data_IF_848126706085
#
_entry.id   IF_848126706085
#
_cell.length_a   1.000
_cell.length_b   1.000
_cell.length_c   1.000
_cell.angle_alpha   90.00
_cell.angle_beta   90.00
_cell.angle_gamma   90.00
#
_symmetry.space_group_name_H-M   'P 1'
#
loop_
_entity.id
_entity.type
_entity.pdbx_description
1 polymer ?
#
# COMPACT_ATOMS: atom_id res chain seq x y z
N UNK A 1 -86.65 37.52 5.38
CA UNK A 1 -88.03 36.70 5.61
C UNK A 1 -87.62 35.08 5.67
N UNK A 2 -87.88 34.40 6.88
CA UNK A 2 -87.70 33.12 6.98
C UNK A 2 -86.48 32.38 6.75
N UNK A 3 -85.71 31.84 7.66
CA UNK A 3 -85.68 30.63 8.92
C UNK A 3 -85.93 29.35 7.40
N UNK A 4 -84.82 28.94 7.56
CA UNK A 4 -85.27 27.05 8.42
C UNK A 4 -83.52 26.85 7.90
N UNK A 5 -83.00 25.89 9.67
CA UNK A 5 -81.90 25.52 9.78
C UNK A 5 -82.67 24.39 9.85
N UNK A 6 -81.03 23.55 9.05
CA UNK A 6 -81.00 21.95 9.22
C UNK A 6 -79.88 21.15 10.17
N UNK A 7 -80.28 21.06 11.11
CA UNK A 7 -78.59 20.15 12.31
C UNK A 7 -78.13 19.23 10.91
N UNK A 8 -76.86 19.04 10.76
CA UNK A 8 -76.28 17.55 10.43
C UNK A 8 -75.39 17.59 11.85
N UNK A 9 -75.13 16.50 12.20
CA UNK A 9 -74.60 15.77 13.26
C UNK A 9 -73.36 15.31 13.15
N UNK A 10 -71.75 16.03 13.79
CA UNK A 10 -70.63 15.39 13.21
C UNK A 10 -70.71 13.93 13.80
N UNK A 11 -70.14 13.52 12.78
CA UNK A 11 -69.46 12.06 12.66
C UNK A 11 -67.91 11.88 12.56
N UNK A 12 -67.14 11.83 13.38
CA UNK A 12 -65.53 11.36 13.25
C UNK A 12 -65.62 10.22 13.24
N UNK A 13 -65.23 9.92 11.93
CA UNK A 13 -64.30 8.07 11.28
C UNK A 13 -63.35 8.33 12.09
N UNK A 14 -62.99 7.48 13.08
CA UNK A 14 -61.93 7.35 13.55
C UNK A 14 -61.20 6.01 12.85
N UNK A 15 -60.48 6.25 11.88
CA UNK A 15 -59.60 5.45 11.14
C UNK A 15 -58.27 5.43 12.10
N UNK A 16 -58.58 3.79 12.52
CA UNK A 16 -57.20 2.89 13.08
C UNK A 16 -56.29 2.82 11.96
N UNK A 17 -55.41 3.47 11.96
CA UNK A 17 -54.17 2.95 11.23
C UNK A 17 -53.29 1.97 11.97
N UNK A 18 -53.35 0.21 12.03
CA UNK A 18 -52.91 -0.48 11.98
C UNK A 18 -51.12 -0.02 11.51
N UNK A 19 -50.11 0.43 12.44
CA UNK A 19 -48.91 0.07 11.89
C UNK A 19 -48.50 -0.96 12.10
N UNK A 20 -48.62 -1.63 10.74
CA UNK A 20 -47.54 -3.31 10.72
C UNK A 20 -46.20 -2.76 10.98
N UNK A 21 -45.96 -2.80 11.87
CA UNK A 21 -43.84 -2.87 12.38
C UNK A 21 -43.84 -3.90 11.32
N UNK A 22 -42.80 -3.72 10.37
CA UNK A 22 -41.73 -4.31 9.80
C UNK A 22 -40.91 -4.85 10.11
N UNK A 23 -40.29 -5.80 10.40
CA UNK A 23 -39.06 -6.20 11.12
C UNK A 23 -37.53 -5.40 10.62
N UNK A 24 -37.55 -4.32 11.12
CA UNK A 24 -36.06 -3.89 10.84
C UNK A 24 -34.87 -4.59 10.71
N UNK A 25 -34.46 -5.05 10.11
CA UNK A 25 -33.25 -5.90 10.40
C UNK A 25 -31.79 -5.40 10.35
N UNK A 26 -31.78 -4.66 11.44
CA UNK A 26 -30.71 -4.21 12.22
C UNK A 26 -29.52 -4.83 11.30
N UNK A 27 -29.17 -4.28 10.53
CA UNK A 27 -27.90 -4.48 9.52
C UNK A 27 -26.88 -3.87 10.46
N UNK A 28 -26.18 -5.18 11.29
CA UNK A 28 -24.91 -4.80 12.27
C UNK A 28 -24.13 -3.74 11.24
N UNK A 29 -23.34 -3.29 10.63
CA UNK A 29 -22.06 -2.15 10.51
C UNK A 29 -21.45 -2.83 11.21
N UNK A 30 -20.54 -3.86 11.47
CA UNK A 30 -19.36 -4.28 12.56
C UNK A 30 -18.22 -3.43 12.43
N UNK A 31 -18.48 -1.90 12.75
CA UNK A 31 -17.31 -1.39 12.44
C UNK A 31 -16.19 -1.39 13.54
N UNK A 32 -15.16 -2.38 12.80
CA UNK A 32 -14.29 -3.08 13.48
C UNK A 32 -12.93 -1.25 13.72
N UNK A 33 -13.59 -0.60 14.63
CA UNK A 33 -12.51 0.73 15.04
C UNK A 33 -11.04 -0.05 14.83
N UNK A 34 -10.38 0.01 14.27
CA UNK A 34 -8.84 -0.15 14.52
C UNK A 34 -8.79 0.57 16.03
N UNK A 35 -8.14 0.13 16.53
CA UNK A 35 -7.80 -0.04 17.73
C UNK A 35 -6.47 1.45 18.10
N UNK A 36 -6.97 2.86 18.64
CA UNK A 36 -5.96 3.97 18.58
C UNK A 36 -4.51 3.38 19.19
N UNK A 37 -3.51 3.82 18.47
CA UNK A 37 -2.16 3.58 18.91
C UNK A 37 -2.00 3.75 20.12
N UNK A 38 -1.36 3.04 20.93
CA UNK A 38 -0.90 3.21 22.35
C UNK A 38 0.23 4.76 22.31
N UNK A 39 0.65 5.14 21.22
CA UNK A 39 1.57 6.29 21.14
C UNK A 39 1.44 7.37 20.63
N UNK A 40 1.64 8.64 20.99
CA UNK A 40 1.48 10.17 20.25
C UNK A 40 2.13 9.70 19.08
N UNK A 41 1.27 10.56 18.09
CA UNK A 41 1.88 10.87 16.50
C UNK A 41 1.63 9.46 15.62
N UNK A 42 1.14 8.51 16.07
CA UNK A 42 1.58 7.67 14.62
C UNK A 42 -0.36 7.74 14.59
N UNK A 43 -0.25 7.70 12.85
CA UNK A 43 -1.47 7.63 12.47
C UNK A 43 -2.13 7.00 12.21
N UNK A 44 -3.39 6.37 12.52
CA UNK A 44 -4.20 5.43 12.41
C UNK A 44 -5.42 5.81 11.68
N UNK A 45 -6.22 4.15 11.40
CA UNK A 45 -7.62 4.65 10.36
C UNK A 45 -8.54 4.38 11.71
N UNK A 46 -9.58 5.45 11.49
CA UNK A 46 -10.68 5.52 12.19
C UNK A 46 -12.38 5.63 10.93
N UNK A 47 -13.11 4.33 11.19
CA UNK A 47 -13.80 4.35 9.43
C UNK A 47 -13.09 4.99 7.92
N UNK A 48 -13.33 5.70 7.44
CA UNK A 48 -13.29 6.26 6.25
C UNK A 48 -12.20 7.54 6.57
N UNK A 49 -11.59 7.90 7.68
CA UNK A 49 -10.52 8.80 7.85
C UNK A 49 -9.12 8.55 8.75
N UNK A 50 -8.09 8.82 8.25
CA UNK A 50 -7.17 9.11 8.61
C UNK A 50 -7.05 9.78 10.15
N UNK A 51 -6.44 9.30 11.21
CA UNK A 51 -6.32 9.89 12.55
C UNK A 51 -4.95 10.42 13.07
N UNK A 52 -4.70 11.10 13.99
CA UNK A 52 -3.91 11.24 15.01
C UNK A 52 -4.05 11.90 15.61
N UNK A 53 -3.57 11.75 17.04
CA UNK A 53 -3.73 11.87 18.15
C UNK A 53 -5.31 12.72 18.65
N UNK A 54 -6.36 11.70 17.86
CA UNK A 54 -7.36 12.24 18.20
C UNK A 54 -8.02 12.74 16.90
N UNK A 55 -7.37 13.62 16.37
CA UNK A 55 -7.73 14.42 15.15
C UNK A 55 -7.84 13.82 14.20
N UNK A 56 -8.86 14.31 12.78
CA UNK A 56 -8.39 13.86 11.78
C UNK A 56 -7.56 14.15 11.22
N UNK A 57 -6.46 13.30 10.25
CA UNK A 57 -5.42 13.59 9.40
C UNK A 57 -5.50 13.76 8.19
N UNK A 58 -6.13 14.51 7.10
CA UNK A 58 -6.09 14.99 5.99
C UNK A 58 -4.76 15.56 5.69
N UNK A 59 -4.30 14.97 4.47
CA UNK A 59 -2.70 15.29 3.60
C UNK A 59 -3.13 15.33 2.39
N UNK A 60 -2.21 16.44 1.57
CA UNK A 60 -1.69 16.11 0.48
C UNK A 60 0.08 15.72 0.20
N UNK A 61 0.45 14.76 -0.41
CA UNK A 61 1.37 13.88 -0.46
C UNK A 61 1.96 13.87 -1.67
N UNK A 62 2.94 13.51 -1.91
CA UNK A 62 3.83 13.68 -2.63
C UNK A 62 4.57 11.48 -2.56
N UNK A 63 5.30 11.36 -4.35
CA UNK A 63 6.26 10.15 -3.98
C UNK A 63 7.41 10.76 -4.29
N UNK A 64 8.50 10.06 -3.79
CA UNK A 64 9.97 10.61 -4.37
C UNK A 64 10.66 9.33 -3.99
N UNK A 65 10.72 8.64 -4.70
CA UNK A 65 11.30 7.13 -4.67
C UNK A 65 12.94 7.26 -4.59
N UNK A 66 13.51 7.96 -4.62
CA UNK A 66 15.24 8.85 -4.66
C UNK A 66 16.05 9.32 -2.96
N UNK A 67 14.46 9.03 -2.20
CA UNK A 67 14.93 9.88 -0.94
C UNK A 67 15.92 8.55 -0.21
N UNK A 68 16.10 7.47 -0.81
CA UNK A 68 16.79 6.35 0.14
C UNK A 68 18.07 5.99 -0.34
N UNK A 69 18.81 6.76 -1.92
CA UNK A 69 19.68 6.75 -2.42
C UNK A 69 20.41 7.95 -2.67
N UNK A 70 19.81 9.05 -2.79
CA UNK A 70 20.79 10.07 -2.77
C UNK A 70 21.45 10.86 -1.65
N UNK A 71 21.95 11.89 -2.00
CA UNK A 71 22.87 12.83 -0.74
C UNK A 71 21.81 13.52 0.06
N UNK A 72 22.49 13.21 1.26
CA UNK A 72 21.52 14.12 2.54
C UNK A 72 21.38 15.54 2.10
N UNK A 73 21.85 15.87 1.16
CA UNK A 73 21.98 17.65 0.67
C UNK A 73 20.43 17.67 -0.54
N UNK A 74 20.59 16.46 -1.07
CA UNK A 74 19.41 16.18 -1.74
C UNK A 74 18.30 16.15 -0.99
N UNK A 75 18.01 15.01 -0.01
CA UNK A 75 17.37 14.65 0.89
C UNK A 75 17.02 16.00 1.39
N UNK A 76 17.56 16.64 2.20
CA UNK A 76 16.93 18.20 2.88
C UNK A 76 16.21 18.72 1.57
N UNK A 77 16.71 19.01 0.86
CA UNK A 77 16.10 20.09 -0.83
C UNK A 77 14.66 19.30 -0.13
N UNK A 78 14.63 18.08 -0.68
CA UNK A 78 13.04 17.55 -1.03
C UNK A 78 11.96 17.58 0.61
N UNK A 79 12.72 18.12 1.56
CA UNK A 79 11.76 18.24 2.92
C UNK A 79 11.71 19.72 2.54
N UNK A 80 12.65 20.43 2.74
CA UNK A 80 12.38 21.99 2.73
C UNK A 80 11.26 21.90 1.74
N UNK A 81 11.37 21.52 0.31
CA UNK A 81 10.34 21.93 -0.64
C UNK A 81 8.95 21.39 -0.56
N UNK A 82 8.80 19.83 0.41
CA UNK A 82 7.79 19.55 0.46
C UNK A 82 7.20 20.48 1.81
N UNK A 83 7.84 21.00 3.18
CA UNK A 83 7.22 21.95 3.98
C UNK A 83 6.71 23.25 3.46
N UNK A 84 7.27 23.84 2.07
CA UNK A 84 6.94 25.32 2.09
C UNK A 84 6.00 25.01 1.09
N UNK A 85 5.58 23.64 0.26
CA UNK A 85 4.20 23.07 -0.15
C UNK A 85 3.35 22.71 0.41
N UNK A 86 3.17 23.06 2.15
CA UNK A 86 2.53 22.14 2.88
C UNK A 86 2.29 20.55 2.51
N UNK A 87 2.89 20.07 1.71
CA UNK A 87 2.69 18.76 1.93
C UNK A 87 2.76 17.88 3.15
N UNK A 88 2.33 16.64 3.29
CA UNK A 88 2.28 16.01 5.06
C UNK A 88 2.52 14.52 5.04
N UNK A 89 2.74 14.24 3.82
CA UNK A 89 3.25 12.61 3.34
C UNK A 89 4.12 12.02 2.29
N UNK A 90 5.07 11.70 2.40
CA UNK A 90 5.96 11.14 1.01
C UNK A 90 6.03 9.62 1.10
N UNK A 91 5.49 9.31 0.03
CA UNK A 91 5.35 7.51 -0.40
C UNK A 91 6.84 7.45 -0.98
N UNK A 92 7.59 6.33 -0.97
CA UNK A 92 9.15 6.20 -0.51
C UNK A 92 9.48 5.03 -0.88
N UNK A 93 10.59 4.38 -1.58
CA UNK A 93 10.98 3.04 -1.88
C UNK A 93 11.86 2.65 -0.39
N UNK A 94 11.25 1.60 0.39
CA UNK A 94 11.85 1.17 1.22
C UNK A 94 12.89 -0.51 0.92
N UNK A 95 12.63 -0.09 -0.63
CA UNK A 95 13.63 -1.51 -1.16
C UNK A 95 14.72 -1.30 -2.19
N UNK A 96 15.66 -1.87 -2.14
CA UNK A 96 16.69 -1.93 -3.18
C UNK A 96 17.72 -3.20 -3.18
N UNK A 97 17.17 -3.89 -3.89
CA UNK A 97 17.53 -5.28 -4.00
C UNK A 97 18.68 -5.41 -4.88
N UNK A 98 20.27 -6.36 -4.62
CA UNK A 98 20.76 -6.52 -6.27
C UNK A 98 21.37 -7.82 -5.59
N UNK A 99 21.98 -7.79 -6.35
CA UNK A 99 22.29 -9.61 -6.81
C UNK A 99 23.47 -10.60 -5.55
N UNK A 100 24.51 -11.15 -6.17
CA UNK A 100 25.11 -11.22 -5.64
C UNK A 100 26.52 -10.98 -5.29
N UNK A 101 27.19 -10.24 -4.24
CA UNK A 101 27.93 -9.37 -3.79
C UNK A 101 29.72 -9.76 -4.47
N UNK A 102 30.20 -9.12 -4.80
CA UNK A 102 31.86 -10.26 -6.14
C UNK A 102 32.80 -9.73 -4.98
N UNK A 103 32.53 -8.69 -4.27
CA UNK A 103 33.78 -8.54 -3.52
C UNK A 103 34.82 -7.24 -4.55
N UNK A 104 34.69 -7.24 -5.62
CA UNK A 104 35.21 -5.76 -6.31
C UNK A 104 34.33 -4.46 -6.35
N UNK A 105 34.94 -3.68 -6.67
CA UNK A 105 34.28 -2.17 -6.69
C UNK A 105 34.50 -1.90 -8.22
N UNK A 106 33.56 -1.11 -8.54
CA UNK A 106 33.77 -0.31 -10.22
C UNK A 106 34.84 0.87 -10.11
N UNK A 107 35.04 1.67 -11.47
CA UNK A 107 35.80 2.72 -11.27
C UNK A 107 35.60 3.96 -10.45
N UNK A 108 34.55 4.00 -9.76
CA UNK A 108 33.73 4.76 -9.14
C UNK A 108 34.12 4.48 -7.85
N UNK A 109 34.50 3.10 -7.51
CA UNK A 109 34.71 2.57 -5.99
C UNK A 109 33.47 2.04 -5.35
N UNK A 110 32.20 1.90 -6.59
CA UNK A 110 31.15 1.28 -5.83
C UNK A 110 31.28 -0.38 -6.07
N UNK A 111 30.54 -0.77 -5.38
CA UNK A 111 30.45 -2.48 -5.23
C UNK A 111 29.92 -2.95 -6.27
N UNK A 112 30.62 -3.96 -6.91
CA UNK A 112 29.84 -4.84 -7.59
C UNK A 112 28.79 -6.01 -7.35
N UNK A 113 28.15 -6.13 -8.15
CA UNK A 113 27.03 -7.08 -7.91
C UNK A 113 26.89 -8.03 -9.21
N UNK A 114 26.98 -9.25 -9.21
CA UNK A 114 25.95 -10.15 -10.09
C UNK A 114 24.86 -10.41 -10.43
N UNK A 115 23.51 -10.49 -11.09
CA UNK A 115 22.65 -11.33 -11.17
C UNK A 115 21.40 -10.97 -10.66
N UNK A 116 21.47 -9.81 -10.65
CA UNK A 116 21.07 -8.02 -10.78
C UNK A 116 19.44 -8.47 -11.57
N UNK A 117 18.53 -7.80 -11.14
CA UNK A 117 17.15 -8.00 -11.93
C UNK A 117 16.97 -6.09 -13.00
N UNK A 118 17.83 -5.68 -12.18
CA UNK A 118 17.68 -4.22 -12.66
C UNK A 118 18.90 -3.44 -12.74
N UNK A 119 19.26 -3.57 -14.08
CA UNK A 119 20.89 -2.59 -14.63
C UNK A 119 22.43 -3.12 -13.67
N UNK A 120 23.36 -2.16 -13.11
CA UNK A 120 24.01 -2.78 -12.22
C UNK A 120 23.74 -2.81 -10.63
N UNK A 121 22.33 -2.64 -9.85
CA UNK A 121 21.81 -3.45 -9.39
C UNK A 121 21.71 -2.13 -8.11
N UNK A 122 22.53 -1.85 -7.74
CA UNK A 122 22.77 -0.63 -6.82
C UNK A 122 22.64 0.64 -6.92
N UNK A 123 21.99 1.83 -6.74
CA UNK A 123 21.83 3.17 -6.69
C UNK A 123 22.85 3.83 -6.11
N UNK A 124 23.90 4.66 -6.58
CA UNK A 124 24.54 5.36 -6.38
C UNK A 124 25.36 4.76 -4.92
N UNK A 125 26.08 3.64 -5.50
CA UNK A 125 26.73 2.82 -4.09
C UNK A 125 25.38 2.14 -3.34
N UNK A 126 24.42 2.74 -3.07
CA UNK A 126 23.51 2.01 -2.53
C UNK A 126 22.38 0.93 -2.63
N UNK A 127 22.69 -0.18 -1.20
CA UNK A 127 21.36 -1.44 -1.75
C UNK A 127 21.21 -1.40 -0.53
N UNK A 128 19.96 -2.33 0.05
CA UNK A 128 19.75 -2.56 0.84
C UNK A 128 19.18 -4.23 1.40
N UNK A 129 19.19 -4.53 0.44
CA UNK A 129 19.41 -6.29 0.37
C UNK A 129 20.51 -7.06 -0.61
N UNK A 130 21.11 -8.10 -0.42
CA UNK A 130 22.13 -8.14 -1.43
C UNK A 130 22.05 -10.01 -0.59
N UNK A 131 22.33 -10.82 -2.47
CA UNK A 131 22.92 -12.62 -1.93
C UNK A 131 24.38 -12.44 -1.18
N UNK A 132 24.05 -13.15 0.00
CA UNK A 132 25.36 -13.83 0.39
C UNK A 132 25.32 -15.44 0.30
N UNK A 133 26.04 -15.75 -0.07
CA UNK A 133 26.56 -16.94 -0.92
C UNK A 133 26.95 -17.61 0.58
N UNK A 134 27.70 -17.27 1.02
CA UNK A 134 27.67 -18.28 2.61
C UNK A 134 27.12 -18.57 3.09
N UNK A 135 25.28 -18.05 3.36
CA UNK A 135 24.81 -17.53 4.48
C UNK A 135 23.68 -18.71 3.23
N UNK A 136 23.58 -18.56 2.17
CA UNK A 136 23.09 -19.26 1.02
C UNK A 136 21.27 -18.21 1.28
N UNK A 137 21.63 -17.04 1.54
CA UNK A 137 20.27 -16.31 1.65
C UNK A 137 20.62 -14.85 1.01
N UNK A 138 19.21 -14.08 1.05
CA UNK A 138 19.25 -12.41 0.87
C UNK A 138 19.32 -12.23 2.58
N UNK A 139 20.11 -10.88 2.79
CA UNK A 139 20.55 -10.51 3.87
C UNK A 139 20.61 -8.71 3.67
N UNK A 140 20.40 -8.18 4.93
CA UNK A 140 19.69 -6.85 5.26
C UNK A 140 21.16 -6.40 5.12
N UNK A 141 21.57 -4.91 4.63
CA UNK A 141 22.85 -4.20 4.65
C UNK A 141 22.22 -3.10 5.41
N UNK A 142 22.58 -3.06 7.21
CA UNK A 142 22.09 -1.48 7.83
C UNK A 142 23.04 -1.31 8.25
N UNK A 143 24.40 -0.93 7.37
CA UNK A 143 25.88 -0.30 6.54
C UNK A 143 25.53 1.49 6.25
N UNK A 144 26.53 2.08 6.30
CA UNK A 144 25.83 3.63 5.64
C UNK A 144 25.60 3.15 4.08
N UNK A 145 26.00 2.80 3.86
CA UNK A 145 25.74 2.43 2.27
C UNK A 145 24.03 1.28 2.07
N UNK A 146 23.14 1.42 3.00
CA UNK A 146 22.18 0.69 3.28
C UNK A 146 21.24 1.11 3.95
N UNK A 147 20.01 0.65 4.70
CA UNK A 147 19.74 1.11 5.87
C UNK A 147 19.23 2.60 6.58
N UNK A 148 20.94 2.92 6.80
CA UNK A 148 21.28 4.12 7.08
C UNK A 148 20.47 5.55 6.13
N UNK A 149 20.47 5.35 4.95
CA UNK A 149 20.07 6.49 4.15
C UNK A 149 18.08 6.60 4.50
N UNK A 150 17.34 5.41 4.42
CA UNK A 150 16.08 5.40 5.19
C UNK A 150 15.71 5.97 6.40
N UNK A 151 17.24 5.81 6.97
CA UNK A 151 17.38 6.39 8.62
C UNK A 151 17.40 7.66 8.53
N UNK A 152 18.19 8.12 7.93
CA UNK A 152 18.67 9.88 7.31
C UNK A 152 17.41 10.29 6.70
N UNK A 153 16.19 9.59 6.35
CA UNK A 153 15.21 10.11 5.91
C UNK A 153 13.17 10.32 6.75
N UNK A 154 14.05 9.44 7.57
CA UNK A 154 13.04 9.44 8.47
C UNK A 154 13.52 10.44 9.48
N UNK A 155 14.33 10.51 9.89
CA UNK A 155 14.99 12.01 10.62
C UNK A 155 15.20 13.09 10.13
N UNK A 156 14.64 13.15 8.54
CA UNK A 156 14.25 14.74 8.09
C UNK A 156 12.50 15.00 8.06
N UNK A 157 11.82 13.55 7.95
CA UNK A 157 10.45 13.59 8.38
C UNK A 157 10.29 14.25 9.89
N UNK A 158 10.83 13.66 10.60
CA UNK A 158 10.26 14.55 11.57
C UNK A 158 10.50 15.63 11.86
N UNK A 159 11.88 16.06 11.15
CA UNK A 159 11.99 17.59 11.82
C UNK A 159 11.07 18.52 11.10
N UNK A 160 10.57 17.78 9.77
CA UNK A 160 9.85 18.85 9.19
C UNK A 160 8.10 18.42 9.12
N UNK A 161 8.19 17.51 10.40
CA UNK A 161 6.60 17.81 10.09
C UNK A 161 6.11 16.79 8.85
N UNK A 162 6.63 15.70 8.76
CA UNK A 162 6.17 15.07 7.28
C UNK A 162 6.54 13.28 7.68
N UNK A 163 5.57 12.45 7.02
CA UNK A 163 5.23 11.08 7.50
C UNK A 163 5.62 10.30 6.07
N UNK A 164 6.76 9.30 6.22
CA UNK A 164 6.72 8.31 5.37
C UNK A 164 5.84 7.15 5.15
N UNK A 165 5.27 6.58 3.76
CA UNK A 165 4.50 5.88 3.32
C UNK A 165 5.67 4.65 2.96
N UNK A 166 6.30 3.78 3.37
CA UNK A 166 7.35 2.85 2.97
C UNK A 166 6.67 1.53 2.26
N UNK A 167 7.19 1.08 1.43
CA UNK A 167 7.14 0.17 0.07
C UNK A 167 8.17 -0.23 0.57
N UNK A 168 7.85 -2.24 1.02
CA UNK A 168 8.61 -2.85 1.00
C UNK A 168 9.48 -3.60 -0.41
N UNK A 169 8.58 -3.44 -0.99
CA UNK A 169 9.11 -4.18 -2.56
C UNK A 169 8.51 -4.19 -3.43
N UNK A 170 8.95 -4.37 -4.75
CA UNK A 170 8.13 -3.50 -6.04
C UNK A 170 8.41 -4.90 -7.01
N UNK A 171 6.90 -4.72 -7.61
CA UNK A 171 6.24 -5.79 -8.54
C UNK A 171 6.98 -5.75 -9.81
N UNK A 172 7.87 -4.48 -10.27
CA UNK A 172 8.62 -4.13 -11.29
C UNK A 172 9.98 -4.37 -10.76
N UNK A 173 10.85 -4.29 -12.04
CA UNK A 173 12.37 -4.93 -11.82
C UNK A 173 13.18 -3.84 -11.09
N UNK A 174 12.51 -2.48 -11.58
CA UNK A 174 13.30 -1.25 -10.63
C UNK A 174 13.53 -1.67 -9.31
N UNK A 175 14.68 -1.41 -9.13
CA UNK A 175 15.25 -1.27 -7.48
C UNK A 175 15.19 -3.05 -7.36
N UNK A 176 15.67 -3.38 -7.94
CA UNK A 176 15.27 -5.18 -8.30
C UNK A 176 13.91 -5.84 -8.08
N UNK A 177 12.97 -5.54 -7.29
CA UNK A 177 11.57 -5.75 -6.83
C UNK A 177 11.57 -7.80 -6.43
N UNK A 178 10.43 -8.00 -6.59
CA UNK A 178 9.91 -9.68 -6.69
C UNK A 178 11.32 -10.13 -7.37
N UNK A 179 11.22 -10.23 -8.97
CA UNK A 179 12.16 -10.43 -10.09
C UNK A 179 13.34 -10.99 -8.97
N UNK A 180 14.25 -10.06 -8.17
CA UNK A 180 15.38 -10.11 -7.92
C UNK A 180 15.07 -11.62 -6.79
N UNK A 181 14.36 -11.52 -6.00
CA UNK A 181 13.91 -13.03 -5.13
C UNK A 181 13.63 -14.11 -5.99
N UNK A 182 13.49 -14.03 -7.18
CA UNK A 182 13.38 -15.22 -7.85
C UNK A 182 15.06 -15.55 -8.30
N UNK A 183 15.88 -14.46 -8.97
CA UNK A 183 17.08 -14.88 -9.28
C UNK A 183 18.04 -15.20 -8.09
N UNK A 184 18.22 -15.09 -6.74
CA UNK A 184 18.24 -15.33 -5.50
C UNK A 184 17.59 -16.74 -4.99
N UNK A 185 16.60 -17.47 -5.83
CA UNK A 185 16.99 -18.68 -5.56
C UNK A 185 17.66 -19.72 -6.35
N UNK A 186 17.78 -19.17 -7.38
CA UNK A 186 18.62 -19.71 -8.37
C UNK A 186 19.57 -19.85 -8.03
N UNK A 187 20.42 -19.12 -6.76
CA UNK A 187 22.08 -19.48 -6.82
C UNK A 187 21.91 -20.26 -5.26
N UNK A 188 20.58 -21.17 -4.93
CA UNK A 188 20.59 -22.17 -4.07
C UNK A 188 20.12 -23.23 -4.99
N UNK A 189 19.99 -23.34 -6.17
CA UNK A 189 19.38 -24.20 -7.08
C UNK A 189 18.43 -24.28 -7.42
N UNK A 190 17.12 -23.95 -6.88
CA UNK A 190 15.87 -23.21 -7.04
C UNK A 190 15.60 -22.73 -8.33
N UNK A 191 15.47 -23.70 -9.64
CA UNK A 191 15.22 -22.98 -11.03
C UNK A 191 13.93 -23.50 -11.46
N UNK A 192 13.41 -22.88 -12.23
CA UNK A 192 12.10 -22.31 -13.21
C UNK A 192 11.08 -21.64 -12.54
N UNK A 193 11.34 -20.81 -11.45
CA UNK A 193 10.27 -19.86 -11.08
C UNK A 193 10.22 -18.31 -11.88
N UNK A 194 9.11 -18.49 -11.71
CA UNK A 194 8.51 -16.89 -12.92
C UNK A 194 8.43 -15.78 -11.62
N UNK A 195 8.12 -14.76 -11.94
CA UNK A 195 7.59 -13.76 -10.94
C UNK A 195 6.66 -13.85 -9.57
N UNK A 196 5.42 -14.58 -10.34
CA UNK A 196 4.54 -14.22 -9.88
C UNK A 196 4.72 -15.58 -8.59
N UNK A 197 5.64 -16.58 -8.92
CA UNK A 197 6.02 -17.64 -7.70
C UNK A 197 6.28 -17.05 -6.49
N UNK A 198 7.03 -15.53 -6.25
CA UNK A 198 7.06 -14.82 -5.10
C UNK A 198 5.91 -15.16 -4.10
N UNK A 199 4.66 -15.24 -4.92
CA UNK A 199 3.44 -15.43 -4.12
C UNK A 199 3.21 -16.44 -2.93
N UNK A 200 3.64 -17.58 -3.47
CA UNK A 200 3.61 -18.88 -3.40
C UNK A 200 4.69 -19.65 -3.18
N UNK A 201 5.89 -19.69 -3.46
CA UNK A 201 7.07 -20.22 -3.05
C UNK A 201 7.40 -19.74 -1.39
N UNK A 202 7.37 -20.79 -0.45
CA UNK A 202 8.25 -21.12 0.71
C UNK A 202 9.09 -20.28 0.76
N UNK A 203 9.77 -20.00 0.26
CA UNK A 203 11.21 -19.36 0.64
C UNK A 203 11.88 -18.24 0.18
N UNK A 204 10.89 -17.79 -0.96
CA UNK A 204 10.54 -16.72 -1.20
C UNK A 204 9.79 -15.66 -0.59
N UNK A 205 9.22 -16.10 0.46
CA UNK A 205 7.91 -15.77 1.35
C UNK A 205 8.79 -15.48 2.41
N UNK A 206 9.49 -16.50 2.92
CA UNK A 206 10.62 -16.53 4.04
C UNK A 206 11.41 -15.43 4.03
N UNK A 207 12.62 -14.93 3.06
CA UNK A 207 12.90 -14.36 2.67
C UNK A 207 12.63 -12.95 2.89
N UNK A 208 11.19 -12.86 2.16
CA UNK A 208 10.43 -11.27 2.34
C UNK A 208 10.00 -10.82 4.04
N UNK A 209 9.68 -11.51 4.42
CA UNK A 209 9.96 -12.04 5.73
C UNK A 209 10.67 -11.53 6.80
N UNK A 210 12.12 -12.09 6.54
CA UNK A 210 13.03 -11.94 6.81
C UNK A 210 13.53 -10.24 7.02
N UNK A 211 13.30 -10.12 5.85
CA UNK A 211 13.57 -8.31 5.73
C UNK A 211 13.02 -7.51 6.08
N UNK A 212 11.85 -7.98 6.11
CA UNK A 212 10.51 -7.01 6.80
C UNK A 212 10.70 -7.01 8.37
N UNK A 213 10.75 -8.08 8.80
CA UNK A 213 11.43 -8.70 10.32
C UNK A 213 12.27 -7.60 10.62
N UNK A 214 13.66 -7.50 9.88
CA UNK A 214 15.30 -7.21 10.11
C UNK A 214 14.83 -5.54 9.80
N UNK A 215 14.05 -4.84 8.90
CA UNK A 215 13.60 -3.57 8.43
C UNK A 215 12.77 -3.32 9.78
N UNK A 216 12.02 -3.55 10.16
CA UNK A 216 10.85 -3.29 11.53
C UNK A 216 11.53 -3.16 12.61
N UNK A 217 12.67 -4.11 12.65
CA UNK A 217 13.49 -4.27 14.15
C UNK A 217 15.03 -3.36 14.32
N UNK A 218 15.20 -2.55 12.99
CA UNK A 218 16.51 -2.01 13.40
C UNK A 218 16.12 -0.55 13.67
N UNK A 219 16.98 -0.02 14.54
CA UNK A 219 17.22 1.34 15.24
C UNK A 219 17.91 2.07 14.72
N UNK A 220 16.94 3.06 14.24
CA UNK A 220 17.44 4.57 13.75
C UNK A 220 18.61 4.80 14.60
N UNK A 221 19.78 5.12 13.86
CA UNK A 221 20.53 5.43 14.76
C UNK A 221 20.37 7.44 14.89
N UNK A 222 19.97 8.47 14.07
CA UNK A 222 19.32 9.20 14.25
C UNK A 222 18.54 9.51 15.50
N UNK A 223 17.38 8.79 15.30
CA UNK A 223 15.94 9.15 16.65
C UNK A 223 16.43 8.16 17.54
N UNK A 224 17.02 7.27 17.80
CA UNK A 224 17.02 6.06 18.74
C UNK A 224 16.45 5.54 19.37
N UNK A 225 14.94 5.11 17.83
CA UNK A 225 13.95 4.57 18.15
C UNK A 225 13.86 3.12 16.99
N UNK A 226 13.50 2.06 17.13
CA UNK A 226 12.99 0.94 16.35
C UNK A 226 12.22 1.64 15.56
N UNK A 227 12.85 1.44 13.94
CA UNK A 227 11.82 1.68 12.83
C UNK A 227 10.13 1.42 12.99
N UNK A 228 9.58 0.15 13.80
CA UNK A 228 8.16 -0.04 14.08
C UNK A 228 7.88 1.44 15.24
N UNK A 229 8.56 1.74 15.81
CA UNK A 229 8.17 2.31 16.71
C UNK A 229 8.44 4.45 16.55
N UNK A 230 8.57 4.26 15.63
CA UNK A 230 8.93 5.50 14.58
C UNK A 230 7.57 6.32 14.20
N UNK A 231 7.30 7.45 14.76
CA UNK A 231 5.96 8.08 14.60
C UNK A 231 6.08 9.12 13.06
N UNK A 232 7.33 8.90 12.52
CA UNK A 232 7.40 9.34 11.31
C UNK A 232 7.34 8.84 9.96
N UNK A 233 7.11 7.43 10.05
CA UNK A 233 6.26 6.46 9.28
C UNK A 233 4.45 6.98 9.54
N UNK A 234 4.40 7.16 8.57
CA UNK A 234 2.85 7.12 8.00
C UNK A 234 2.21 5.60 8.38
N UNK A 235 2.84 4.77 7.10
CA UNK A 235 2.04 3.12 6.71
C UNK A 235 3.24 2.14 6.52
N UNK A 236 3.25 1.43 6.71
CA UNK A 236 3.71 0.05 5.37
C UNK A 236 3.04 -0.57 4.90
N UNK A 237 4.11 -0.06 3.40
CA UNK A 237 3.18 -0.68 2.39
C UNK A 237 3.68 -2.20 2.14
N UNK A 238 3.17 -2.87 1.60
CA UNK A 238 3.44 -4.41 1.24
C UNK A 238 4.05 -4.35 -0.05
N UNK A 239 3.97 -4.02 -1.26
CA UNK A 239 4.52 -4.40 -2.49
C UNK A 239 4.30 -2.71 -3.07
N UNK A 240 4.98 -2.20 -4.07
CA UNK A 240 4.23 -1.42 -5.10
C UNK A 240 3.46 -2.29 -6.68
N UNK A 241 2.52 -1.72 -6.70
CA UNK A 241 1.77 -2.11 -7.91
C UNK A 241 1.64 -3.64 -7.90
N UNK A 242 1.65 -4.79 -7.16
CA UNK A 242 1.60 -6.47 -7.03
C UNK A 242 0.24 -6.57 -8.28
N UNK A 243 0.89 -7.38 -9.66
CA UNK A 243 0.06 -8.47 -9.66
C UNK A 243 0.57 -9.71 -10.16
N UNK A 244 -0.44 -10.67 -10.43
CA UNK A 244 -0.35 -11.37 -10.64
C UNK A 244 -1.50 -12.31 -11.48
N UNK A 245 -0.83 -11.91 -12.71
CA UNK A 245 -1.53 -12.35 -14.50
C UNK A 245 -1.80 -14.04 -14.64
N UNK A 246 -0.72 -14.82 -13.46
CA UNK A 246 -0.99 -16.39 -13.67
C UNK A 246 -2.25 -16.67 -13.14
N UNK A 247 -2.89 -15.97 -12.55
CA UNK A 247 -4.39 -16.08 -11.96
C UNK A 247 -5.33 -14.84 -12.12
N UNK A 248 -4.79 -14.96 -13.21
CA UNK A 248 -6.28 -13.47 -13.74
C UNK A 248 -7.62 -14.18 -13.69
N UNK A 249 -8.23 -12.78 -13.22
CA UNK A 249 -9.84 -13.16 -13.00
C UNK A 249 -9.56 -13.59 -11.19
N UNK A 250 -8.56 -13.96 -11.00
CA UNK A 250 -8.61 -13.92 -9.48
C UNK A 250 -9.19 -15.46 -8.98
N UNK A 251 -9.31 -16.67 -9.96
CA UNK A 251 -10.06 -17.74 -9.91
C UNK A 251 -9.02 -18.03 -8.12
N UNK A 252 -7.75 -18.16 -7.89
CA UNK A 252 -6.96 -19.50 -7.11
C UNK A 252 -6.95 -18.09 -5.90
N UNK A 253 -7.28 -16.33 -6.11
CA UNK A 253 -6.81 -15.62 -5.00
C UNK A 253 -5.42 -15.58 -4.17
N UNK A 254 -4.53 -15.85 -5.25
CA UNK A 254 -2.88 -15.27 -4.91
C UNK A 254 -2.69 -14.92 -4.01
N UNK A 255 -3.32 -13.42 -5.04
CA UNK A 255 -2.31 -12.29 -4.58
C UNK A 255 -3.05 -11.77 -2.78
N UNK A 256 -4.42 -12.07 -2.77
CA UNK A 256 -5.38 -11.82 -1.50
C UNK A 256 -4.56 -13.05 -0.24
N UNK A 257 -4.49 -14.14 -1.02
CA UNK A 257 -3.62 -14.98 0.10
C UNK A 257 -2.46 -14.51 0.62
N UNK A 258 -1.34 -14.18 -0.33
CA UNK A 258 -0.56 -13.20 -0.12
C UNK A 258 -0.54 -12.57 0.66
N UNK A 259 -0.99 -11.26 0.39
CA UNK A 259 -1.34 -9.56 1.31
C UNK A 259 -2.14 -9.99 2.30
N UNK A 260 -2.87 -10.97 3.08
CA UNK A 260 -3.17 -11.42 4.07
C UNK A 260 -2.19 -11.42 5.20
N UNK A 261 -1.66 -12.87 4.47
CA UNK A 261 -0.79 -13.94 5.09
C UNK A 261 0.73 -12.92 5.67
N UNK A 262 1.16 -11.57 4.90
CA UNK A 262 2.35 -10.31 5.10
C UNK A 262 1.48 -9.93 5.47
N UNK A 263 0.17 -9.28 5.74
CA UNK A 263 -0.10 -8.16 6.66
C UNK A 263 -0.49 -8.60 8.07
N UNK A 264 -0.58 -9.85 8.00
CA UNK A 264 -0.73 -10.69 9.23
C UNK A 264 0.50 -10.58 9.86
N UNK A 265 1.87 -10.78 9.41
CA UNK A 265 2.70 -10.73 9.39
C UNK A 265 3.89 -9.56 9.91
N UNK A 266 3.40 -8.65 9.34
CA UNK A 266 3.91 -7.45 9.69
C UNK A 266 2.85 -6.83 10.65
N UNK A 267 1.58 -7.13 10.95
CA UNK A 267 1.33 -6.69 12.41
C UNK A 267 1.43 -7.42 13.73
N UNK A 268 1.87 -8.88 13.56
CA UNK A 268 2.71 -9.29 14.21
C UNK A 268 4.04 -8.34 15.34
N UNK A 269 4.25 -8.01 14.15
CA UNK A 269 5.56 -7.47 14.63
C UNK A 269 5.49 -6.09 15.34
N UNK A 270 4.98 -5.16 13.99
CA UNK A 270 4.19 -3.40 14.54
C UNK A 270 2.74 -3.91 14.49
N UNK A 271 2.01 -3.54 15.66
CA UNK A 271 1.18 -3.03 15.89
C UNK A 271 0.45 -1.22 15.84
N UNK A 272 1.75 -0.86 15.59
CA UNK A 272 1.29 0.74 16.03
C UNK A 272 0.82 1.66 14.61
N UNK A 273 1.64 0.69 13.32
CA UNK A 273 1.44 1.50 12.09
C UNK A 273 0.51 0.90 11.10
N UNK A 274 -0.36 1.54 10.44
CA UNK A 274 -1.31 1.09 9.54
C UNK A 274 -0.66 0.31 8.49
N UNK A 275 -1.18 -0.73 8.00
CA UNK A 275 -0.10 -1.30 7.06
C UNK A 275 -1.78 -1.32 5.31
N UNK A 276 -1.16 -1.37 4.58
CA UNK A 276 -1.47 -0.84 2.85
C UNK A 276 -0.71 -2.37 2.15
N UNK A 277 -1.54 -2.83 0.44
CA UNK A 277 -1.00 -3.11 -0.02
C UNK A 277 -0.45 -2.57 -1.12
N UNK A 278 -0.53 -1.74 -1.59
CA UNK A 278 0.47 -0.88 -2.72
C UNK A 278 0.28 -1.18 -4.06
N UNK A 279 -1.42 -1.95 -4.01
CA UNK A 279 -2.00 -2.20 -5.38
C UNK A 279 -2.35 -1.11 -6.32
N UNK A 280 -2.88 -1.20 -7.58
CA UNK A 280 -3.12 0.05 -8.83
C UNK A 280 -4.31 0.04 -8.25
N UNK A 281 -5.16 -0.54 -7.08
CA UNK A 281 -6.94 -0.51 -7.40
C UNK A 281 -7.63 -1.89 -8.73
N UNK A 282 -6.92 -2.41 -8.67
CA UNK A 282 -7.61 -3.13 -10.29
C UNK A 282 -8.80 -4.11 -9.30
N UNK A 283 -9.87 -3.75 -10.37
CA UNK A 283 -11.15 -4.81 -9.97
C UNK A 283 -11.06 -6.06 -10.40
N UNK A 284 -11.88 -7.12 -9.80
CA UNK A 284 -12.02 -7.96 -10.59
C UNK A 284 -13.44 -8.33 -11.22
N UNK A 285 -14.53 -7.77 -12.10
CA UNK A 285 -15.84 -7.50 -12.46
C UNK A 285 -16.14 -8.30 -13.57
N UNK A 286 -17.13 -8.95 -14.30
CA UNK A 286 -17.36 -9.53 -15.15
C UNK A 286 -17.24 -8.35 -16.42
N UNK A 287 -16.41 -9.15 -17.87
CA UNK A 287 -15.99 -8.86 -18.78
C UNK A 287 -17.12 -7.31 -19.60
N UNK A 288 -16.59 -6.02 -19.56
CA UNK A 288 -18.05 -5.53 -19.72
C UNK A 288 -18.37 -4.87 -19.22
N UNK A 289 -18.26 -4.74 -17.41
CA UNK A 289 -19.58 -4.22 -16.74
C UNK A 289 -19.57 -2.62 -16.22
N UNK A 290 -18.44 -2.24 -16.40
CA UNK A 290 -18.45 -0.55 -16.81
C UNK A 290 -18.70 0.19 -18.25
N UNK A 291 -18.73 -0.73 -19.49
CA UNK A 291 -18.64 -0.82 -20.98
C UNK A 291 -19.40 0.87 -20.79
N UNK A 292 -20.56 1.31 -20.67
CA UNK A 292 -21.03 2.65 -20.39
C UNK A 292 -20.12 4.17 -19.84
N UNK A 293 -19.45 3.75 -19.09
CA UNK A 293 -18.67 4.47 -18.44
C UNK A 293 -16.88 4.60 -18.14
N UNK A 294 -16.56 3.43 -18.95
CA UNK A 294 -15.25 3.43 -19.52
C UNK A 294 -14.92 3.63 -20.96
N UNK A 295 -13.97 4.32 -21.46
CA UNK A 295 -13.46 3.94 -22.32
C UNK A 295 -11.97 2.43 -22.43
N UNK A 296 -11.94 1.45 -21.61
CA UNK A 296 -11.02 0.90 -21.34
C UNK A 296 -11.77 -0.65 -20.09
N UNK A 297 -11.63 -1.37 -20.29
CA UNK A 297 -12.07 -2.68 -19.67
C UNK A 297 -11.15 -2.93 -18.63
N UNK A 298 -9.51 -2.67 -19.13
CA UNK A 298 -7.91 -2.87 -18.61
C UNK A 298 -8.05 -3.16 -17.18
N UNK A 299 -8.49 -2.26 -16.42
CA UNK A 299 -8.71 -1.80 -15.11
C UNK A 299 -9.60 -2.72 -13.88
N UNK A 300 -10.54 -3.15 -15.01
CA UNK A 300 -11.72 -3.85 -14.32
C UNK A 300 -12.34 -5.51 -13.91
N UNK A 301 -11.37 -5.92 -15.19
CA UNK A 301 -12.06 -7.37 -15.00
C UNK A 301 -11.15 -8.23 -14.31
N UNK A 302 -10.18 -8.04 -14.17
CA UNK A 302 -9.21 -8.98 -13.43
C UNK A 302 -8.21 -9.64 -14.04
N UNK A 303 -7.89 -8.66 -15.08
CA UNK A 303 -6.82 -9.08 -16.36
C UNK A 303 -5.40 -9.38 -15.29
N UNK A 304 -5.27 -8.33 -14.25
CA UNK A 304 -4.07 -8.52 -13.32
C UNK A 304 -3.96 -9.33 -12.46
N UNK A 305 -5.02 -9.75 -12.23
CA UNK A 305 -4.92 -11.02 -11.01
C UNK A 305 -5.04 -10.20 -10.10
N UNK A 306 -5.61 -9.08 -9.96
CA UNK A 306 -5.90 -8.37 -8.65
C UNK A 306 -7.45 -7.84 -8.13
N UNK A 307 -8.02 -8.16 -7.11
CA UNK A 307 -9.51 -8.16 -6.90
C UNK A 307 -9.04 -6.66 -5.78
N UNK A 308 -9.66 -5.59 -5.76
CA UNK A 308 -9.59 -4.33 -4.95
C UNK A 308 -10.52 -4.52 -3.91
N UNK A 309 -11.76 -5.20 -4.71
CA UNK A 309 -13.24 -5.32 -3.50
C UNK A 309 -12.62 -6.62 -2.77
N UNK A 310 -12.29 -7.70 -2.77
CA UNK A 310 -11.87 -8.89 -1.79
C UNK A 310 -10.71 -8.52 -1.12
N UNK A 311 -9.60 -7.67 -1.68
CA UNK A 311 -8.45 -6.85 -0.81
C UNK A 311 -9.08 -6.07 0.27
N UNK A 312 -9.82 -5.14 -0.10
CA UNK A 312 -9.93 -4.63 1.38
C UNK A 312 -11.01 -5.55 1.97
N UNK A 313 -11.33 -6.56 1.92
CA UNK A 313 -12.23 -7.64 3.29
C UNK A 313 -10.83 -8.02 3.79
N UNK A 314 -9.48 -7.56 4.10
CA UNK A 314 -8.51 -8.10 4.87
C UNK A 314 -8.62 -7.42 5.81
N UNK A 315 -8.35 -7.72 7.24
CA UNK A 315 -8.93 -6.58 8.67
C UNK A 315 -7.19 -6.12 8.88
N UNK A 316 -6.08 -6.61 8.35
CA UNK A 316 -4.77 -6.33 8.59
C UNK A 316 -4.32 -5.65 7.58
N UNK A 317 -5.10 -4.92 6.61
CA UNK A 317 -5.07 -4.10 5.59
C UNK A 317 -5.97 -2.80 6.15
N UNK A 318 -5.38 -1.12 6.91
CA UNK A 318 -5.83 -0.75 7.11
C UNK A 318 -6.45 0.67 6.59
N UNK A 319 -6.25 0.44 4.81
CA UNK A 319 -7.03 1.01 4.08
C UNK A 319 -6.06 0.89 2.75
N UNK A 320 -6.81 1.03 1.50
CA UNK A 320 -7.04 0.96 0.13
C UNK A 320 -6.14 2.21 -0.74
N UNK A 321 -4.91 1.47 -2.11
CA UNK A 321 -4.21 2.15 -2.48
C UNK A 321 -4.84 2.46 -4.11
N UNK A 322 -5.97 2.99 -4.21
CA UNK A 322 -6.04 3.14 -5.76
C UNK A 322 -4.69 4.12 -6.29
N UNK A 323 -4.31 3.20 -7.28
CA UNK A 323 -3.35 4.28 -8.69
C UNK A 323 -4.01 5.06 -9.76
N UNK A 324 -3.38 5.67 -10.25
CA UNK A 324 -4.09 6.60 -11.33
C UNK A 324 -3.49 7.06 -12.70
N UNK A 325 -3.21 5.96 -13.80
CA UNK A 325 -2.58 5.68 -14.94
C UNK A 325 -3.37 5.90 -16.20
N UNK A 326 -4.07 7.21 -16.79
CA UNK A 326 -5.15 7.00 -17.29
C UNK A 326 -4.53 6.17 -19.13
N UNK A 327 -3.75 7.58 -19.56
CA UNK A 327 -2.56 7.30 -20.42
C UNK A 327 -2.38 5.91 -20.88
N UNK A 328 -1.68 5.17 -19.31
CA UNK A 328 -1.10 3.90 -19.71
C UNK A 328 -2.48 2.62 -19.86
N UNK A 329 -3.11 2.90 -19.47
CA UNK A 329 -4.08 1.71 -19.38
C UNK A 329 -5.78 2.10 -20.45
N UNK A 330 -4.93 2.69 -21.23
CA UNK A 330 -5.94 3.16 -22.19
C UNK A 330 -7.34 3.63 -21.84
N UNK A 331 -7.32 4.64 -21.03
CA UNK A 331 -8.09 5.44 -20.01
C UNK A 331 -8.26 7.26 -20.82
N UNK A 332 -9.74 7.15 -20.63
CA UNK A 332 -9.56 8.95 -21.09
C UNK A 332 -9.94 9.68 -19.87
N UNK A 333 -9.46 11.02 -19.84
CA UNK A 333 -9.97 12.01 -19.38
C UNK A 333 -11.95 12.95 -19.70
N UNK A 334 -11.58 12.98 -21.08
CA UNK A 334 -12.63 13.40 -21.57
C UNK A 334 -13.32 12.90 -22.69
N UNK A 335 -14.98 13.41 -22.62
CA UNK A 335 -15.97 12.56 -23.19
C UNK A 335 -17.06 11.65 -22.34
N UNK A 336 -17.67 10.66 -23.15
CA UNK A 336 -18.12 10.07 -22.74
C UNK A 336 -17.55 8.36 -21.95
N UNK A 337 -17.33 8.90 -20.58
CA UNK A 337 -15.90 8.16 -19.93
C UNK A 337 -16.02 9.09 -19.09
N UNK A 338 -15.29 9.90 -18.70
CA UNK A 338 -14.75 10.04 -17.33
C UNK A 338 -14.00 9.27 -16.34
N UNK A 339 -13.50 8.54 -16.98
CA UNK A 339 -13.32 7.24 -16.51
C UNK A 339 -12.31 7.57 -15.19
N UNK A 340 -11.44 8.24 -14.62
CA UNK A 340 -11.13 9.30 -13.55
C UNK A 340 -12.06 9.17 -12.59
N UNK A 341 -13.34 10.52 -12.91
CA UNK A 341 -14.57 9.81 -11.93
C UNK A 341 -15.08 8.95 -11.54
N UNK A 342 -14.76 7.92 -12.44
CA UNK A 342 -15.91 6.63 -12.30
C UNK A 342 -14.90 6.09 -11.11
N UNK A 343 -13.56 6.29 -11.51
CA UNK A 343 -12.32 5.70 -10.67
C UNK A 343 -12.35 5.86 -9.44
N UNK A 344 -12.25 7.27 -9.02
CA UNK A 344 -12.54 8.01 -7.85
C UNK A 344 -14.11 7.55 -7.28
N UNK A 345 -15.29 7.53 -7.78
CA UNK A 345 -16.48 7.06 -7.14
C UNK A 345 -16.24 5.73 -6.74
N UNK A 346 -15.82 4.97 -7.79
CA UNK A 346 -16.17 3.23 -7.09
C UNK A 346 -15.51 2.86 -5.96
N UNK A 347 -14.41 3.23 -6.14
CA UNK A 347 -13.24 3.49 -4.88
C UNK A 347 -13.44 3.62 -3.53
N UNK A 348 -14.00 5.09 -3.72
CA UNK A 348 -14.53 5.87 -2.44
C UNK A 348 -15.88 5.03 -2.12
N UNK A 349 -17.03 4.70 -3.18
CA UNK A 349 -17.78 3.67 -2.73
C UNK A 349 -17.36 1.98 -2.00
N UNK A 350 -16.36 1.34 -2.65
CA UNK A 350 -16.07 0.04 -2.06
C UNK A 350 -15.54 0.69 -0.25
N UNK A 351 -15.00 1.42 -0.04
CA UNK A 351 -14.10 1.71 1.41
C UNK A 351 -15.17 2.66 1.89
N UNK A 352 -16.47 2.44 1.80
CA UNK A 352 -17.31 3.51 2.39
C UNK A 352 -17.85 2.89 3.94
#
# INVERSE_FOLDING_TARGET
MGLFAKKITSAALAATMTLTALPISAFFVSTTVAAEPTGSGFVYANGTRFMVDGSPFYYAGTNCYYLTFKSQDAVDNVFKDAEAMGLKVIRVWGNLDVGVKTGTTDSEGKPVFTNNNDGPGEKDGIYFQYFDKDLGKPVTNFGEDGIKKLDYALYQAEKHGIKLLITFTNYWDAFGGMGQYVNWAEEIGITGLQKQDFYTNETLKGWYKDYVSGLLNHTNPYTNRKLKDEPSVFAWELANEPRCKTDAQCKDNILYNWAKEMSEYVKSIDPNHMVSLGDEGFYNKPYGYYNEYTTSNYAFYGAEGVDFEKLMTIDTLDFGTPHLYLDQWGMKHTGTGQDDLLWFKIHGETCA
#
